data_IF_934668003165
#
_entry.id   IF_934668003165
#
_cell.length_a   1.000
_cell.length_b   1.000
_cell.length_c   1.000
_cell.angle_alpha   90.00
_cell.angle_beta   90.00
_cell.angle_gamma   90.00
#
_symmetry.space_group_name_H-M   'P 1'
#
loop_
_entity.id
_entity.type
_entity.pdbx_description
1 polymer ?
#
# COMPACT_ATOMS: atom_id res chain seq x y z
N UNK A 1 32.13 -11.73 -18.81
CA UNK A 1 31.84 -10.72 -17.25
C UNK A 1 30.24 -11.71 -16.81
N UNK A 2 29.94 -12.27 -16.45
CA UNK A 2 28.59 -12.68 -16.00
C UNK A 2 28.22 -10.75 -15.18
N UNK A 3 26.84 -10.70 -15.68
CA UNK A 3 26.41 -9.63 -14.79
C UNK A 3 25.26 -10.10 -13.43
N UNK A 4 26.24 -10.08 -12.00
CA UNK A 4 25.22 -10.98 -10.93
C UNK A 4 23.99 -9.86 -10.66
N UNK A 5 23.32 -10.41 -10.54
CA UNK A 5 21.81 -9.56 -10.67
C UNK A 5 21.80 -9.73 -8.98
N UNK A 6 22.01 -9.37 -8.09
CA UNK A 6 21.57 -8.64 -6.73
C UNK A 6 20.13 -8.31 -6.39
N UNK A 7 19.54 -9.47 -5.94
CA UNK A 7 18.18 -9.64 -6.09
C UNK A 7 18.14 -8.75 -4.31
N UNK A 8 17.78 -7.83 -4.29
CA UNK A 8 17.73 -6.70 -2.64
C UNK A 8 16.97 -7.34 -2.43
N UNK A 9 16.61 -8.37 -1.11
CA UNK A 9 16.13 -8.70 -0.02
C UNK A 9 14.84 -7.65 0.50
N UNK A 10 13.35 -7.13 0.02
CA UNK A 10 12.98 -6.55 0.35
C UNK A 10 12.37 -7.34 1.87
N UNK A 11 13.11 -6.11 2.93
CA UNK A 11 12.86 -6.44 4.47
C UNK A 11 12.05 -5.21 4.55
N UNK A 12 10.47 -5.58 4.32
CA UNK A 12 9.57 -4.89 4.82
C UNK A 12 8.85 -4.97 5.98
N UNK A 13 9.76 -5.55 7.14
CA UNK A 13 9.70 -6.40 8.80
C UNK A 13 10.27 -5.83 9.40
N UNK A 14 10.13 -4.49 10.15
CA UNK A 14 10.60 -3.49 11.01
C UNK A 14 10.55 -4.38 12.26
N UNK A 15 11.59 -5.18 12.80
CA UNK A 15 11.57 -6.27 13.98
C UNK A 15 12.19 -5.01 15.10
N UNK A 16 11.77 -4.86 16.14
CA UNK A 16 12.13 -4.27 17.20
C UNK A 16 12.16 -5.17 18.45
N UNK A 17 13.29 -4.67 19.28
CA UNK A 17 13.58 -5.76 20.77
C UNK A 17 13.79 -4.99 21.58
N UNK A 18 13.18 -5.18 22.87
CA UNK A 18 13.19 -4.32 24.12
C UNK A 18 13.04 -5.43 25.40
N UNK A 19 13.91 -6.08 26.12
CA UNK A 19 14.22 -6.87 26.85
C UNK A 19 13.93 -8.30 26.24
N UNK A 20 13.19 -9.37 26.80
CA UNK A 20 13.00 -10.51 26.30
C UNK A 20 11.70 -10.06 25.36
N UNK A 21 11.22 -9.37 24.73
CA UNK A 21 10.26 -9.06 23.74
C UNK A 21 10.45 -8.39 23.05
N UNK A 22 10.07 -9.35 21.27
CA UNK A 22 10.40 -8.75 19.91
C UNK A 22 9.15 -8.42 19.14
N UNK A 23 8.94 -7.40 18.60
CA UNK A 23 7.50 -6.95 17.40
C UNK A 23 7.99 -7.11 16.20
N UNK A 24 7.17 -8.13 15.62
CA UNK A 24 7.54 -7.64 14.01
C UNK A 24 6.14 -7.02 13.94
N UNK A 25 6.66 -5.76 12.97
CA UNK A 25 5.56 -4.44 12.33
C UNK A 25 5.07 -4.77 11.08
N UNK A 26 4.02 -4.65 10.94
CA UNK A 26 3.26 -4.34 9.82
C UNK A 26 1.87 -3.33 9.31
N UNK A 27 2.04 -2.71 8.43
CA UNK A 27 0.40 -2.06 8.01
C UNK A 27 0.23 -1.79 6.71
N UNK A 28 -1.24 -2.22 6.58
CA UNK A 28 -2.02 -2.42 5.24
C UNK A 28 -2.01 -1.14 4.49
N UNK A 29 -1.89 -1.07 3.09
CA UNK A 29 -1.65 -2.02 2.08
C UNK A 29 0.01 -2.05 2.42
N UNK A 30 0.59 -3.02 2.41
CA UNK A 30 1.76 -3.30 2.06
C UNK A 30 3.04 -2.03 2.34
N UNK A 31 2.65 -1.74 3.73
CA UNK A 31 3.38 -0.38 4.62
C UNK A 31 3.34 0.89 3.81
N UNK A 32 1.74 0.68 3.05
CA UNK A 32 2.03 1.91 2.14
C UNK A 32 1.10 2.79 2.57
N UNK A 33 0.33 2.90 3.76
CA UNK A 33 -1.68 3.64 4.04
C UNK A 33 -1.53 4.98 3.48
N UNK A 34 -2.54 4.85 3.39
CA UNK A 34 -3.24 6.52 2.47
C UNK A 34 -4.34 7.27 3.65
N UNK A 35 -4.23 8.58 3.54
CA UNK A 35 -5.07 8.92 4.31
C UNK A 35 -6.15 8.72 3.96
N UNK A 36 -7.40 8.96 4.68
CA UNK A 36 -8.69 8.88 4.42
C UNK A 36 -9.03 7.76 4.63
N UNK A 37 -8.24 6.58 3.78
CA UNK A 37 -8.32 4.79 4.06
C UNK A 37 -8.39 4.04 5.35
N UNK A 38 -8.92 3.33 5.45
CA UNK A 38 -8.45 2.22 6.68
C UNK A 38 -7.37 1.36 6.47
N UNK A 39 -6.53 1.63 7.26
CA UNK A 39 -5.11 0.99 7.36
C UNK A 39 -5.35 -0.30 8.22
N UNK A 40 -4.92 -1.59 8.28
CA UNK A 40 -5.19 -2.58 9.09
C UNK A 40 -3.36 -2.73 9.98
N UNK A 41 -3.02 -2.46 10.76
CA UNK A 41 -1.73 -2.50 11.75
C UNK A 41 -1.74 -3.73 12.72
N UNK A 42 -0.73 -4.31 12.22
CA UNK A 42 -0.58 -5.29 13.43
C UNK A 42 1.07 -5.81 13.78
N UNK A 43 0.77 -5.96 14.81
CA UNK A 43 2.17 -6.32 15.82
C UNK A 43 2.59 -7.80 16.34
N UNK A 44 3.14 -8.38 14.69
CA UNK A 44 3.41 -10.17 16.22
C UNK A 44 4.49 -9.81 16.94
N UNK A 45 3.84 -9.68 18.32
CA UNK A 45 4.69 -9.87 19.50
C UNK A 45 5.39 -11.71 20.17
N UNK A 46 6.64 -11.52 20.43
CA UNK A 46 7.32 -13.08 20.86
C UNK A 46 8.21 -12.53 21.48
N UNK A 47 8.48 -13.59 22.74
CA UNK A 47 9.60 -13.67 23.49
C UNK A 47 10.78 -14.49 22.82
N UNK A 48 11.53 -14.43 23.53
CA UNK A 48 13.09 -14.91 22.99
C UNK A 48 12.64 -16.20 23.03
N UNK A 49 12.94 -16.74 21.85
CA UNK A 49 13.15 -18.49 21.29
C UNK A 49 11.93 -18.21 20.61
N UNK A 50 11.10 -17.40 20.03
CA UNK A 50 10.18 -17.06 18.89
C UNK A 50 8.56 -17.42 19.29
N UNK A 51 8.52 -17.71 20.94
CA UNK A 51 6.93 -17.75 21.23
C UNK A 51 6.04 -16.31 21.18
N UNK A 52 4.71 -16.75 20.38
CA UNK A 52 3.91 -15.44 20.38
C UNK A 52 3.43 -15.46 21.52
N UNK A 53 3.62 -13.83 21.60
CA UNK A 53 2.41 -12.82 23.07
C UNK A 53 1.66 -12.85 22.41
N UNK A 54 -0.02 -13.61 22.26
CA UNK A 54 -1.26 -13.35 21.95
C UNK A 54 -1.98 -11.99 22.94
N UNK A 55 -2.34 -11.21 22.53
CA UNK A 55 -3.04 -10.04 22.73
C UNK A 55 -3.98 -10.58 23.99
N UNK A 56 -4.44 -11.76 24.53
CA UNK A 56 -4.98 -11.90 25.42
C UNK A 56 -4.22 -12.14 26.68
N UNK A 57 -2.59 -12.18 26.59
CA UNK A 57 -1.93 -12.42 27.49
C UNK A 57 -1.15 -10.97 27.86
N UNK A 58 -1.31 -9.86 27.37
CA UNK A 58 -1.09 -8.75 26.91
C UNK A 58 -1.78 -7.29 27.25
N UNK A 59 -1.43 -6.55 28.41
CA UNK A 59 -2.14 -5.27 28.41
C UNK A 59 -1.55 -4.42 28.04
N UNK A 60 -1.63 -4.35 26.48
CA UNK A 60 -1.60 -3.62 25.07
C UNK A 60 -2.16 -2.71 24.92
N UNK A 61 -1.35 -1.48 24.73
CA UNK A 61 -2.01 -0.37 24.15
C UNK A 61 -1.47 0.26 22.74
N UNK A 62 -1.87 0.82 21.82
CA UNK A 62 -1.20 1.53 20.63
C UNK A 62 -1.96 3.17 20.76
N UNK A 63 -0.64 3.68 20.75
CA UNK A 63 -0.79 4.99 20.80
C UNK A 63 -0.14 6.14 19.17
N UNK A 64 -1.43 6.79 18.43
CA UNK A 64 -0.93 6.91 17.21
C UNK A 64 -0.32 8.87 17.17
N UNK A 65 0.84 8.78 16.76
CA UNK A 65 1.38 10.05 17.13
C UNK A 65 1.57 10.53 16.01
N UNK A 66 1.33 11.93 15.64
CA UNK A 66 1.59 13.65 14.67
C UNK A 66 1.94 14.31 15.57
N UNK A 67 3.73 14.85 14.73
CA UNK A 67 4.40 15.76 15.20
C UNK A 67 4.12 15.72 16.69
N UNK A 68 4.83 14.75 17.42
CA UNK A 68 4.68 14.53 19.12
C UNK A 68 3.42 14.50 19.47
N UNK A 69 2.38 14.90 19.30
CA UNK A 69 0.62 14.96 19.60
C UNK A 69 0.15 13.26 19.53
N UNK A 70 -0.40 12.77 20.80
CA UNK A 70 -1.21 11.55 20.63
C UNK A 70 -2.66 12.10 19.73
N UNK A 71 -2.59 11.40 18.77
CA UNK A 71 -3.95 11.57 17.51
C UNK A 71 -5.05 10.74 17.66
N UNK A 72 -4.28 9.69 18.38
CA UNK A 72 -5.44 8.64 18.72
C UNK A 72 -5.06 7.65 19.21
N UNK A 73 -6.03 7.17 20.24
CA UNK A 73 -5.90 5.61 20.76
C UNK A 73 -6.50 4.36 20.35
N UNK A 74 -6.68 3.43 19.02
CA UNK A 74 -7.21 2.82 18.57
C UNK A 74 -7.37 1.57 19.22
N UNK A 75 -8.80 0.84 19.70
CA UNK A 75 -8.61 -0.38 20.42
C UNK A 75 -8.06 -1.68 19.35
N UNK A 76 -7.19 -1.72 20.32
CA UNK A 76 -6.43 -3.42 19.72
C UNK A 76 -7.44 -4.50 19.40
N UNK A 77 -7.26 -5.54 19.40
CA UNK A 77 -8.22 -6.70 18.53
C UNK A 77 -7.10 -8.13 18.27
N UNK A 78 -7.76 -8.78 18.67
CA UNK A 78 -6.99 -10.73 18.67
C UNK A 78 -7.39 -10.66 17.30
N UNK A 79 -6.67 -10.37 16.23
CA UNK A 79 -6.65 -11.25 14.74
C UNK A 79 -5.06 -12.32 14.29
N UNK A 80 -5.53 -12.77 13.25
CA UNK A 80 -5.03 -13.91 12.74
C UNK A 80 -4.36 -12.92 10.99
N UNK A 81 -2.47 -12.75 11.59
CA UNK A 81 -1.95 -12.68 9.98
C UNK A 81 -0.88 -12.98 9.69
N UNK A 82 -0.19 -13.54 8.67
CA UNK A 82 1.02 -14.56 8.13
C UNK A 82 0.39 -15.77 9.01
N UNK A 83 1.72 -15.94 9.32
CA UNK A 83 1.98 -17.37 10.23
C UNK A 83 0.96 -16.69 11.88
N UNK A 84 1.01 -15.74 12.58
CA UNK A 84 0.84 -15.21 13.43
C UNK A 84 -0.46 -15.61 14.08
N UNK A 85 -1.34 -15.75 15.16
CA UNK A 85 -2.42 -15.82 15.34
C UNK A 85 -2.65 -15.25 16.92
N UNK A 86 -4.15 -14.54 17.51
CA UNK A 86 -4.49 -13.93 18.29
C UNK A 86 -3.42 -12.43 18.09
N UNK A 87 -2.61 -11.86 17.26
CA UNK A 87 -1.39 -11.14 17.90
C UNK A 87 -2.52 -9.49 18.01
N UNK A 88 -1.97 -9.00 18.84
CA UNK A 88 -2.42 -7.29 18.65
C UNK A 88 -2.60 -6.37 17.36
N UNK A 89 -4.08 -6.46 16.86
CA UNK A 89 -3.59 -5.57 15.52
C UNK A 89 -5.45 -4.68 15.64
N UNK A 90 -5.30 -3.57 14.73
CA UNK A 90 -5.96 -2.31 14.55
C UNK A 90 -6.06 -1.76 13.47
N UNK A 91 -7.48 -1.21 13.12
CA UNK A 91 -7.87 -0.26 12.08
C UNK A 91 -7.34 0.73 12.61
N UNK A 92 -6.73 1.58 11.76
CA UNK A 92 -6.56 3.09 11.61
C UNK A 92 -6.96 3.95 10.54
N UNK A 93 -7.27 5.34 10.35
CA UNK A 93 -7.55 5.80 9.72
C UNK A 93 -6.73 7.04 9.83
N UNK A 94 -5.77 7.41 8.82
CA UNK A 94 -4.66 8.58 8.91
C UNK A 94 -5.72 9.98 8.90
N UNK A 95 -5.90 10.95 8.93
CA UNK A 95 -6.78 12.26 8.43
C UNK A 95 -6.00 12.62 7.49
N UNK A 96 -4.32 12.96 7.45
CA UNK A 96 -3.44 13.61 6.35
C UNK A 96 -2.80 12.44 5.56
N UNK A 97 -2.13 12.96 4.55
CA UNK A 97 -0.38 12.70 4.42
C UNK A 97 0.29 12.84 5.41
N UNK A 98 1.49 12.42 5.14
CA UNK A 98 2.82 12.89 6.66
C UNK A 98 3.22 11.72 7.28
N UNK A 99 4.02 11.47 8.15
CA UNK A 99 4.45 11.23 9.19
C UNK A 99 3.92 11.04 9.74
N UNK A 100 3.59 9.56 10.75
CA UNK A 100 3.18 9.36 11.88
C UNK A 100 3.59 8.32 12.52
N UNK A 101 3.81 8.50 14.09
CA UNK A 101 4.46 7.48 14.58
C UNK A 101 3.42 6.73 15.24
N UNK A 102 3.71 4.85 14.94
CA UNK A 102 2.69 3.88 15.91
C UNK A 102 3.83 3.87 17.08
N UNK A 103 2.77 3.77 18.16
CA UNK A 103 3.44 3.49 19.57
C UNK A 103 2.66 2.56 20.16
N UNK A 104 3.19 0.99 20.15
CA UNK A 104 2.81 0.08 20.87
C UNK A 104 3.44 -0.39 22.06
N UNK A 105 2.72 -0.58 23.37
CA UNK A 105 3.51 -0.59 24.45
C UNK A 105 2.50 -1.81 25.67
N UNK A 106 3.33 -2.42 26.45
CA UNK A 106 2.36 -3.54 27.02
C UNK A 106 3.30 -4.22 27.86
N UNK A 107 2.95 -4.82 29.04
CA UNK A 107 3.00 -5.43 30.08
C UNK A 107 2.53 -6.72 29.99
N UNK A 108 2.68 -7.75 31.00
CA UNK A 108 2.53 -9.03 30.93
C UNK A 108 0.55 -8.95 31.72
N UNK A 109 -0.10 -9.90 31.80
CA UNK A 109 -1.37 -10.05 32.42
C UNK A 109 -0.95 -10.53 33.98
N UNK A 110 -0.35 -11.86 33.36
CA UNK A 110 0.19 -12.35 34.43
C UNK A 110 1.87 -12.35 35.10
N UNK A 111 2.21 -12.34 35.74
CA UNK A 111 3.64 -11.67 36.65
C UNK A 111 4.36 -13.05 35.62
N UNK A 112 5.96 -12.24 35.87
CA UNK A 112 7.05 -13.21 35.11
C UNK A 112 6.84 -13.92 33.47
N UNK A 113 5.79 -13.47 32.47
CA UNK A 113 5.66 -14.70 31.26
C UNK A 113 6.66 -13.63 30.18
N UNK A 114 6.84 -12.15 30.12
CA UNK A 114 7.54 -11.18 29.57
C UNK A 114 7.74 -9.81 30.28
N UNK A 115 8.79 -9.33 29.48
CA UNK A 115 9.31 -7.68 30.33
C UNK A 115 8.22 -7.07 29.66
N UNK A 116 7.83 -5.87 30.33
CA UNK A 116 7.29 -4.44 29.70
C UNK A 116 7.98 -3.89 28.60
N UNK A 117 7.37 -3.22 27.38
CA UNK A 117 7.91 -3.15 26.58
C UNK A 117 7.13 -1.96 25.88
N UNK A 118 8.16 -1.10 25.01
CA UNK A 118 7.91 -0.15 24.07
C UNK A 118 8.00 -0.01 23.07
N UNK A 119 7.86 0.21 21.91
CA UNK A 119 8.08 -0.01 20.50
C UNK A 119 7.77 1.57 19.62
N UNK A 120 8.52 2.04 19.37
CA UNK A 120 7.14 2.92 18.06
C UNK A 120 7.93 2.92 16.79
N UNK A 121 7.03 3.28 16.11
CA UNK A 121 7.56 2.34 14.05
C UNK A 121 6.92 3.98 13.34
N UNK A 122 7.79 4.53 12.74
CA UNK A 122 7.26 5.66 11.99
C UNK A 122 7.02 5.09 10.43
N UNK A 123 5.46 5.59 10.18
CA UNK A 123 4.78 5.21 8.98
C UNK A 123 4.56 6.52 8.25
N UNK A 124 4.71 6.50 7.09
CA UNK A 124 4.34 7.23 5.82
C UNK A 124 3.52 7.04 4.95
N UNK A 125 2.56 7.96 5.43
CA UNK A 125 0.92 8.18 4.73
C UNK A 125 0.71 8.65 3.79
N UNK A 126 -0.05 8.26 2.57
CA UNK A 126 0.71 8.85 1.51
C UNK A 126 -1.01 9.93 1.24
N UNK A 127 -1.26 10.68 0.11
CA UNK A 127 -2.26 10.86 -0.15
C UNK A 127 -3.03 9.97 -0.51
N UNK A 128 -4.23 10.25 0.22
CA UNK A 128 -5.83 9.57 -0.63
C UNK A 128 -6.12 10.00 -1.48
N UNK A 129 -7.41 9.36 -2.08
CA UNK A 129 -7.73 10.00 -3.60
C UNK A 129 -8.19 10.90 -3.26
N UNK A 130 -8.33 11.43 -4.01
CA UNK A 130 -9.02 12.96 -3.87
C UNK A 130 -10.36 12.69 -3.98
N UNK A 131 -11.53 13.49 -3.55
CA UNK A 131 -12.61 13.23 -4.03
C UNK A 131 -13.16 13.05 -5.11
N UNK A 132 -13.33 12.44 -5.55
CA UNK A 132 -13.67 12.15 -7.09
C UNK A 132 -14.67 13.62 -7.50
N UNK A 133 -14.42 13.77 -8.15
CA UNK A 133 -15.70 15.25 -8.50
C UNK A 133 -16.81 14.58 -9.66
N UNK A 134 -18.10 14.55 -8.67
CA UNK A 134 -18.72 13.54 -9.26
C UNK A 134 -18.73 14.13 -10.79
N UNK A 135 -19.19 13.15 -11.79
CA UNK A 135 -19.54 13.63 -12.70
C UNK A 135 -20.41 14.56 -13.00
N UNK A 136 -20.23 15.40 -13.45
CA UNK A 136 -20.63 17.03 -13.81
C UNK A 136 -21.77 16.42 -14.90
N UNK A 137 -23.04 16.54 -14.62
CA UNK A 137 -23.80 16.03 -15.63
C UNK A 137 -23.20 16.90 -17.06
N UNK A 138 -22.79 16.04 -18.04
CA UNK A 138 -22.68 17.40 -19.42
C UNK A 138 -23.62 17.99 -19.69
N UNK A 139 -23.74 19.01 -19.72
CA UNK A 139 -24.50 20.45 -19.88
C UNK A 139 -24.64 19.53 -21.86
N UNK A 140 -25.71 19.84 -22.17
CA UNK A 140 -25.86 19.60 -23.73
C UNK A 140 -25.18 20.46 -24.42
N UNK A 141 -24.16 20.15 -24.99
CA UNK A 141 -23.35 20.27 -25.77
C UNK A 141 -24.30 20.88 -27.47
N UNK A 142 -24.32 22.00 -27.42
CA UNK A 142 -25.21 22.64 -28.13
C UNK A 142 -24.53 22.48 -29.80
N UNK A 143 -25.23 22.00 -30.79
CA UNK A 143 -25.08 21.61 -32.23
C UNK A 143 -24.70 22.71 -32.80
N UNK A 144 -22.88 22.46 -33.69
CA UNK A 144 -22.65 23.23 -34.39
C UNK A 144 -23.80 23.34 -35.85
N UNK A 145 -24.15 24.45 -36.11
CA UNK A 145 -24.87 25.00 -37.21
C UNK A 145 -24.48 24.16 -38.67
N UNK A 146 -25.46 23.36 -39.42
CA UNK A 146 -24.80 23.00 -40.81
C UNK A 146 -23.92 24.38 -41.92
N UNK A 147 -23.17 23.55 -42.07
CA UNK A 147 -22.10 23.83 -43.03
C UNK A 147 -22.98 23.88 -44.15
N UNK A 148 -23.23 24.57 -44.98
CA UNK A 148 -23.70 24.41 -46.64
C UNK A 148 -22.80 24.45 -47.80
N UNK A 149 -22.05 22.78 -48.67
CA UNK A 149 -21.26 22.47 -48.85
C UNK A 149 -22.37 22.83 -50.31
N UNK A 150 -21.55 23.32 -50.92
CA UNK A 150 -22.10 23.99 -52.66
C UNK A 150 -21.76 23.06 -53.32
N UNK A 151 -21.92 22.19 -54.07
CA UNK A 151 -21.06 21.26 -54.69
C UNK A 151 -21.53 21.71 -56.20
N UNK A 152 -20.01 22.07 -56.50
CA UNK A 152 -19.78 21.69 -58.20
C UNK A 152 -18.68 20.79 -59.16
N UNK A 153 -19.72 20.36 -59.71
CA UNK A 153 -19.00 19.39 -60.73
C UNK A 153 -18.03 19.54 -61.81
N UNK A 154 -17.18 18.93 -61.82
CA UNK A 154 -16.55 18.88 -62.90
C UNK A 154 -15.96 17.46 -63.14
N UNK A 155 -15.67 16.60 -63.79
CA UNK A 155 -15.32 15.45 -63.97
C UNK A 155 -13.95 15.34 -65.06
N UNK A 156 -12.84 14.32 -64.72
CA UNK A 156 -11.75 14.05 -65.59
C UNK A 156 -11.02 13.04 -64.43
N UNK A 157 -10.73 11.83 -65.44
CA UNK A 157 -10.06 10.55 -65.58
C UNK A 157 -8.55 10.54 -65.48
N UNK A 158 -8.01 9.72 -65.24
CA UNK A 158 -6.98 8.67 -65.09
C UNK A 158 -6.16 8.43 -64.18
N UNK A 159 -5.55 7.96 -63.62
CA UNK A 159 -4.23 7.16 -63.34
C UNK A 159 -4.15 6.07 -62.23
N UNK A 160 -3.39 4.95 -62.63
CA UNK A 160 -3.19 3.76 -61.91
C UNK A 160 -1.49 4.39 -61.16
N UNK A 161 -1.30 3.57 -60.45
CA UNK A 161 -0.45 2.56 -60.34
C UNK A 161 0.24 2.20 -58.62
N UNK A 162 0.66 0.58 -58.98
CA UNK A 162 2.26 0.05 -57.81
C UNK A 162 1.36 -0.03 -56.37
N UNK A 163 0.96 -1.58 -56.07
CA UNK A 163 1.77 -2.65 -55.50
C UNK A 163 3.21 -1.76 -54.59
N UNK A 164 2.87 -2.28 -53.07
CA UNK A 164 4.00 -2.62 -52.71
C UNK A 164 4.00 -3.35 -51.46
N UNK A 165 4.11 -4.98 -51.55
CA UNK A 165 4.21 -5.50 -50.24
C UNK A 165 5.41 -5.42 -49.50
N UNK A 166 5.31 -5.35 -47.90
CA UNK A 166 6.63 -5.90 -47.23
C UNK A 166 5.87 -6.69 -46.12
N UNK A 167 6.13 -7.80 -45.89
CA UNK A 167 6.44 -8.70 -44.80
C UNK A 167 7.94 -8.69 -44.90
N UNK A 168 8.31 -8.85 -43.59
CA UNK A 168 9.73 -8.98 -43.01
C UNK A 168 9.79 -9.98 -41.76
N UNK A 169 9.76 -11.16 -41.67
CA UNK A 169 10.61 -12.02 -40.57
C UNK A 169 11.57 -12.00 -40.39
N UNK A 170 11.88 -11.59 -38.96
CA UNK A 170 13.33 -12.50 -38.96
C UNK A 170 12.73 -13.57 -36.76
N UNK A 171 12.48 -14.40 -37.45
CA UNK A 171 13.15 -15.57 -37.67
C UNK A 171 14.32 -15.86 -36.04
N UNK A 172 13.55 -16.92 -35.42
CA UNK A 172 13.90 -18.41 -34.29
C UNK A 172 14.93 -18.70 -34.66
N UNK A 173 15.75 -19.01 -33.86
CA UNK A 173 16.27 -20.19 -33.46
C UNK A 173 18.18 -20.38 -33.89
N UNK A 174 18.74 -20.69 -33.01
CA UNK A 174 19.62 -21.87 -33.27
C UNK A 174 20.93 -21.74 -32.11
N UNK A 175 21.12 -22.51 -30.70
CA UNK A 175 21.04 -23.88 -30.10
C UNK A 175 22.64 -24.53 -30.88
N UNK A 176 23.18 -24.07 -30.19
CA UNK A 176 24.87 -25.07 -29.85
C UNK A 176 24.99 -25.38 -28.49
#
# INVERSE_FOLDING_TARGET
>A
MPFLLFASPALAHNVKTEGNVASNFHIEPNHNPRAGEVSQAWFALTKAGGEVIPLDRCNCQLTVRSNNQTIAQPALKAISAEQYKGIPGAEITFPKAGIYTLEISGAPKANNEFNAFKFAYDVTVQAGAAPQSSPVAQAPQASPAPQSQTNWILPVAIGAIALSVAAWFVKRTVKN
#
